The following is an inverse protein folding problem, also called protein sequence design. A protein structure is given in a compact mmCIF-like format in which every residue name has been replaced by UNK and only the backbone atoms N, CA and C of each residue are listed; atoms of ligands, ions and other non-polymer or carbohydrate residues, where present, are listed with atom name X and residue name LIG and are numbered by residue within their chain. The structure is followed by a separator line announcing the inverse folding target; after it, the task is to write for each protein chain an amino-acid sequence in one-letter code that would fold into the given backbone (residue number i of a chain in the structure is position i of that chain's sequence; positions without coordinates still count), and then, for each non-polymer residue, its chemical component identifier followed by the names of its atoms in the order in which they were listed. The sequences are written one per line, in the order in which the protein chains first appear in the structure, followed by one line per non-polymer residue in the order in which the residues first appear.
data_IF_689214587785
#
_entry.id   IF_689214587785
#
_cell.length_a   1.000
_cell.length_b   1.000
_cell.length_c   1.000
_cell.angle_alpha   90.00
_cell.angle_beta   90.00
_cell.angle_gamma   90.00
#
_symmetry.space_group_name_H-M   'P 1'
#
loop_
_entity.id
_entity.type
_entity.pdbx_description
1 polymer ?
#
# COMPACT_ATOMS: atom_id res chain seq x y z
N UNK A 1 -103.06 -21.36 17.70
CA UNK A 1 -102.81 -21.53 19.03
C UNK A 1 -101.11 -21.35 18.25
N UNK A 2 -100.51 -19.57 17.71
CA UNK A 2 -99.53 -19.00 18.57
C UNK A 2 -98.15 -19.73 19.22
N UNK A 3 -97.50 -18.82 18.46
CA UNK A 3 -96.47 -18.55 18.97
C UNK A 3 -95.28 -18.08 17.64
N UNK A 4 -95.24 -16.61 17.56
CA UNK A 4 -94.00 -15.99 17.20
C UNK A 4 -92.68 -16.50 18.16
N UNK A 5 -91.37 -16.87 17.27
CA UNK A 5 -90.29 -17.02 17.40
C UNK A 5 -89.67 -15.55 16.51
N UNK A 6 -89.18 -14.94 18.11
CA UNK A 6 -88.20 -14.04 17.02
C UNK A 6 -87.03 -14.13 16.40
N UNK A 7 -86.43 -13.55 15.57
CA UNK A 7 -85.70 -13.08 14.76
C UNK A 7 -84.84 -12.69 15.41
N UNK A 8 -83.38 -13.17 16.00
CA UNK A 8 -82.23 -12.34 16.74
C UNK A 8 -81.10 -13.27 15.63
N UNK A 9 -81.27 -12.13 14.66
CA UNK A 9 -79.50 -12.17 13.95
C UNK A 9 -78.07 -11.95 14.39
N UNK A 10 -77.55 -13.13 14.97
CA UNK A 10 -76.26 -13.03 15.42
C UNK A 10 -75.29 -12.50 14.31
N UNK A 11 -75.09 -11.07 14.08
CA UNK A 11 -73.87 -10.47 13.15
C UNK A 11 -72.66 -11.12 14.01
N UNK A 12 -72.62 -12.63 13.48
CA UNK A 12 -70.72 -12.69 14.12
C UNK A 12 -69.85 -11.69 13.38
N UNK A 13 -69.59 -10.24 13.43
CA UNK A 13 -68.20 -9.58 13.16
C UNK A 13 -67.25 -10.18 13.36
N UNK A 14 -66.88 -10.94 12.35
CA UNK A 14 -65.23 -11.39 12.04
C UNK A 14 -64.25 -9.98 12.10
N UNK A 15 -63.22 -10.34 13.31
CA UNK A 15 -62.33 -9.25 13.22
C UNK A 15 -61.17 -9.93 12.67
N UNK A 16 -61.13 -9.34 10.92
CA UNK A 16 -59.98 -9.76 10.66
C UNK A 16 -59.17 -8.58 11.15
N UNK A 17 -58.15 -8.72 12.34
CA UNK A 17 -56.95 -7.90 12.58
C UNK A 17 -56.06 -8.38 11.56
N UNK A 18 -55.79 -7.02 10.42
CA UNK A 18 -55.59 -6.86 9.32
C UNK A 18 -53.96 -6.42 10.37
N UNK A 19 -52.68 -7.45 10.62
CA UNK A 19 -51.85 -6.20 10.62
C UNK A 19 -51.14 -6.09 9.91
N UNK A 20 -51.49 -4.57 9.75
CA UNK A 20 -50.77 -4.16 8.58
C UNK A 20 -49.51 -3.99 9.10
N UNK A 21 -48.23 -4.63 8.29
CA UNK A 21 -46.87 -4.33 8.72
C UNK A 21 -46.39 -3.53 8.09
N UNK A 22 -46.68 -2.71 8.94
CA UNK A 22 -45.96 -0.89 8.64
C UNK A 22 -44.92 -1.22 7.56
N UNK A 23 -45.03 -0.86 6.35
CA UNK A 23 -43.93 -0.94 5.00
C UNK A 23 -43.08 -0.39 5.73
N UNK A 24 -41.82 -0.82 6.04
CA UNK A 24 -40.28 -0.10 5.96
C UNK A 24 -39.99 0.64 5.87
N UNK A 25 -39.71 1.77 6.02
CA UNK A 25 -39.29 2.60 5.62
C UNK A 25 -37.78 3.17 5.93
N UNK A 26 -37.49 4.27 4.96
CA UNK A 26 -35.71 4.28 4.56
C UNK A 26 -34.84 4.53 5.72
N UNK A 27 -35.32 5.50 6.97
CA UNK A 27 -34.91 5.30 7.81
C UNK A 27 -34.74 4.01 8.54
N UNK A 28 -35.22 2.80 8.61
CA UNK A 28 -34.80 1.78 9.29
C UNK A 28 -33.62 1.10 9.03
N UNK A 29 -32.73 1.42 8.19
CA UNK A 29 -31.54 1.06 7.89
C UNK A 29 -30.96 2.44 7.37
N UNK A 30 -30.82 3.83 8.03
CA UNK A 30 -29.77 4.48 8.18
C UNK A 30 -29.62 4.97 9.47
N UNK A 31 -27.98 4.21 9.08
CA UNK A 31 -26.95 4.34 10.50
C UNK A 31 -26.16 5.69 10.57
N UNK A 32 -26.27 6.59 11.37
CA UNK A 32 -25.75 7.80 11.57
C UNK A 32 -23.95 7.57 12.49
N UNK A 33 -23.72 6.84 12.69
CA UNK A 33 -22.54 6.22 13.40
C UNK A 33 -21.99 4.80 13.26
N UNK A 34 -20.63 4.72 13.17
CA UNK A 34 -19.67 6.08 13.59
C UNK A 34 -19.37 6.87 12.39
N UNK A 35 -19.75 8.06 12.91
CA UNK A 35 -18.72 9.27 12.01
C UNK A 35 -17.98 8.91 11.41
N UNK A 36 -17.19 9.15 10.27
CA UNK A 36 -15.93 8.93 9.54
C UNK A 36 -15.17 10.11 10.06
N UNK A 37 -14.09 9.92 10.17
CA UNK A 37 -12.84 10.88 10.37
C UNK A 37 -12.97 12.39 8.87
N UNK A 38 -13.39 13.31 9.47
CA UNK A 38 -13.20 14.45 8.23
C UNK A 38 -11.29 14.51 7.92
N UNK A 39 -10.89 14.37 6.64
CA UNK A 39 -9.94 14.52 6.02
C UNK A 39 -10.02 15.46 4.42
N UNK A 40 -8.96 16.22 4.69
CA UNK A 40 -9.18 17.42 3.99
C UNK A 40 -7.86 16.81 2.81
N UNK A 41 -8.05 16.34 1.58
CA UNK A 41 -7.27 15.81 0.63
C UNK A 41 -5.88 16.93 0.27
N UNK A 42 -4.96 16.84 -0.21
CA UNK A 42 -4.25 17.80 -1.19
C UNK A 42 -5.06 18.54 -2.51
N UNK A 43 -4.05 19.20 -2.84
CA UNK A 43 -4.82 20.13 -4.36
C UNK A 43 -4.62 18.86 -5.58
N UNK A 44 -3.85 17.86 -5.52
CA UNK A 44 -3.71 16.90 -6.61
C UNK A 44 -4.02 15.33 -5.94
N UNK A 45 -4.03 14.56 -6.44
CA UNK A 45 -4.63 13.34 -5.89
C UNK A 45 -2.96 12.61 -5.23
N UNK A 46 -1.54 13.71 -5.52
CA UNK A 46 -0.37 13.16 -5.46
C UNK A 46 0.16 14.06 -4.43
N UNK A 47 -0.40 14.79 -3.61
CA UNK A 47 -0.56 15.84 -2.39
C UNK A 47 -0.75 14.70 -1.46
N UNK A 48 -0.23 15.33 0.04
CA UNK A 48 -0.69 14.44 1.45
C UNK A 48 -1.80 14.88 1.57
N UNK A 49 -2.56 14.53 2.02
CA UNK A 49 -3.96 14.64 3.07
C UNK A 49 -3.56 15.05 4.43
N UNK A 50 -4.38 16.12 4.90
CA UNK A 50 -4.18 16.31 6.16
C UNK A 50 -3.69 15.38 7.48
N UNK A 51 -4.28 14.22 7.06
CA UNK A 51 -3.68 13.26 8.34
C UNK A 51 -2.63 12.10 7.67
N UNK A 52 -2.13 12.90 6.74
CA UNK A 52 -0.78 11.94 5.94
C UNK A 52 0.56 12.35 7.31
N UNK A 53 1.52 11.49 7.49
CA UNK A 53 2.44 11.96 8.12
C UNK A 53 3.49 12.05 6.69
N UNK A 54 4.38 13.18 6.55
CA UNK A 54 5.07 13.28 5.42
C UNK A 54 6.47 12.72 5.53
N UNK A 55 6.74 11.87 4.79
CA UNK A 55 7.89 11.42 4.93
C UNK A 55 9.10 12.21 4.11
N UNK A 56 8.89 12.82 2.99
CA UNK A 56 9.93 13.49 2.52
C UNK A 56 9.15 14.70 2.17
N UNK A 57 9.36 16.41 1.98
CA UNK A 57 9.06 17.51 1.36
C UNK A 57 9.96 18.45 1.02
N UNK A 58 11.10 17.60 0.33
CA UNK A 58 11.93 18.60 -0.46
C UNK A 58 12.83 19.34 0.90
N UNK A 59 13.46 19.37 1.26
CA UNK A 59 14.35 19.67 2.46
C UNK A 59 15.46 18.90 3.19
N UNK A 60 15.11 17.77 3.90
CA UNK A 60 15.79 16.58 4.39
C UNK A 60 15.18 15.54 4.71
N UNK A 61 16.19 14.92 4.96
CA UNK A 61 16.03 13.31 5.43
C UNK A 61 15.15 12.98 6.68
N UNK A 62 15.17 13.68 7.19
CA UNK A 62 15.19 13.56 8.85
C UNK A 62 13.88 12.60 9.20
N UNK A 63 13.17 12.03 8.42
CA UNK A 63 12.57 10.90 8.64
C UNK A 63 13.02 9.12 8.38
N UNK A 64 14.26 9.69 8.03
CA UNK A 64 14.92 8.56 7.39
C UNK A 64 15.97 8.38 8.16
N UNK A 65 16.43 7.28 8.09
CA UNK A 65 18.25 6.26 8.99
C UNK A 65 18.65 5.78 7.95
N UNK A 66 20.21 5.10 8.36
CA UNK A 66 20.89 4.30 7.72
C UNK A 66 20.18 2.98 7.80
N UNK A 67 19.79 1.89 6.82
CA UNK A 67 19.54 0.54 7.50
C UNK A 67 20.77 0.02 8.10
N UNK A 68 21.84 0.08 7.54
CA UNK A 68 23.16 -0.74 8.29
C UNK A 68 23.38 -0.12 9.41
N UNK A 69 22.65 1.27 10.33
CA UNK A 69 22.77 1.37 10.95
C UNK A 69 22.06 2.76 11.86
N UNK A 70 20.80 2.17 12.48
CA UNK A 70 19.61 3.37 12.70
C UNK A 70 19.96 4.02 13.41
N UNK A 71 21.09 4.49 14.17
CA UNK A 71 21.53 5.51 15.23
C UNK A 71 22.19 6.20 14.18
N UNK A 72 22.10 5.84 13.11
CA UNK A 72 22.67 7.21 11.79
C UNK A 72 21.62 7.89 10.74
N UNK A 73 22.12 9.06 10.75
CA UNK A 73 21.28 9.52 9.69
C UNK A 73 21.37 9.07 7.97
N UNK A 74 20.27 9.19 7.30
CA UNK A 74 20.18 8.65 5.86
C UNK A 74 21.74 10.03 4.82
N UNK A 75 22.49 8.91 4.72
CA UNK A 75 23.18 9.99 3.71
C UNK A 75 23.02 10.31 2.55
N UNK A 76 21.87 9.93 2.32
CA UNK A 76 21.97 10.43 0.17
C UNK A 76 21.30 11.70 0.38
N UNK A 77 21.69 12.16 -1.13
CA UNK A 77 22.15 13.43 -1.59
C UNK A 77 20.53 14.40 -1.74
N UNK A 78 20.25 14.92 -0.98
CA UNK A 78 18.76 16.34 -1.12
C UNK A 78 19.08 17.49 -2.33
N UNK A 79 18.84 16.85 -2.90
CA UNK A 79 18.52 18.28 -4.35
C UNK A 79 16.83 19.40 -4.28
N UNK A 80 17.07 20.43 -3.56
CA UNK A 80 15.63 21.19 -3.90
C UNK A 80 14.78 20.24 -3.06
N UNK A 81 13.63 19.72 -3.97
CA UNK A 81 12.43 18.88 -3.94
C UNK A 81 12.56 17.23 -3.87
N UNK A 82 13.58 17.16 -4.49
CA UNK A 82 13.80 15.66 -4.27
C UNK A 82 15.10 15.22 -3.19
N UNK A 83 15.57 14.06 -3.71
CA UNK A 83 16.48 13.14 -2.95
C UNK A 83 17.39 12.18 -4.18
N UNK A 84 18.29 12.40 -4.59
CA UNK A 84 19.28 10.61 -5.28
C UNK A 84 19.76 10.06 -4.35
N UNK A 85 19.90 8.70 -4.68
CA UNK A 85 20.31 7.43 -4.32
C UNK A 85 21.90 7.52 -3.92
N UNK A 86 22.78 7.83 -2.71
CA UNK A 86 23.96 7.44 -2.79
C UNK A 86 24.52 5.67 -2.45
N UNK A 87 24.89 5.42 -3.71
CA UNK A 87 24.72 3.91 -3.70
C UNK A 87 25.87 3.01 -2.81
N UNK A 88 26.46 4.22 -2.50
CA UNK A 88 28.10 3.62 -1.53
C UNK A 88 27.63 4.03 -0.14
N UNK A 89 26.16 4.28 0.43
CA UNK A 89 25.80 4.78 1.38
C UNK A 89 24.84 3.52 2.07
N UNK A 90 24.80 2.63 1.04
CA UNK A 90 23.23 1.74 1.78
C UNK A 90 22.40 2.22 1.51
N UNK A 91 21.28 1.02 2.33
CA UNK A 91 20.04 1.54 2.34
C UNK A 91 19.42 2.20 3.20
N UNK A 92 18.17 3.01 3.08
CA UNK A 92 17.66 4.04 3.98
C UNK A 92 15.76 3.28 4.35
N UNK A 93 15.84 3.52 5.34
CA UNK A 93 14.72 3.30 6.12
C UNK A 93 14.01 4.47 6.70
N UNK A 94 12.32 4.32 6.99
CA UNK A 94 11.65 5.06 8.34
C UNK A 94 12.39 5.26 9.67
N UNK A 95 12.16 5.86 10.20
CA UNK A 95 12.23 6.14 11.64
C UNK A 95 11.56 5.16 12.65
N UNK A 96 9.95 5.35 11.94
CA UNK A 96 8.73 4.92 12.49
C UNK A 96 8.29 3.85 11.87
N UNK A 97 7.58 2.81 12.45
CA UNK A 97 7.33 1.68 11.93
C UNK A 97 6.05 1.68 11.67
N UNK A 98 5.53 0.83 10.57
CA UNK A 98 3.91 1.05 10.17
C UNK A 98 3.18 -0.46 10.04
N UNK A 99 2.17 -0.45 10.76
CA UNK A 99 1.28 -1.81 10.36
C UNK A 99 0.46 -1.59 8.86
N UNK A 100 -0.69 -1.67 8.88
CA UNK A 100 -1.90 -1.09 8.11
C UNK A 100 -1.18 0.58 7.36
N UNK A 101 -1.40 0.68 5.91
CA UNK A 101 -1.41 2.07 5.47
C UNK A 101 -1.42 2.05 4.32
N UNK A 102 -1.38 3.21 3.90
CA UNK A 102 -2.03 3.83 2.35
C UNK A 102 -0.31 4.94 1.93
N UNK A 103 0.01 4.54 1.13
CA UNK A 103 1.28 5.02 0.99
C UNK A 103 1.31 5.95 -0.40
N UNK A 104 1.81 7.10 -0.63
CA UNK A 104 2.41 7.48 -2.06
C UNK A 104 3.90 7.98 -1.72
N UNK A 105 4.69 7.66 -3.46
CA UNK A 105 6.16 7.90 -3.62
C UNK A 105 6.26 8.13 -5.22
N UNK A 106 6.53 9.46 -5.21
CA UNK A 106 6.97 9.49 -6.71
C UNK A 106 8.74 8.72 -6.99
N UNK A 107 9.34 8.57 -7.84
CA UNK A 107 10.35 8.14 -8.23
C UNK A 107 10.76 7.92 -9.32
N UNK A 108 12.40 8.53 -9.87
CA UNK A 108 12.83 8.79 -11.29
C UNK A 108 13.90 8.26 -11.68
N UNK A 109 14.30 7.54 -12.74
CA UNK A 109 15.37 7.00 -13.36
C UNK A 109 15.73 8.76 -14.25
N UNK A 110 17.38 8.95 -13.74
CA UNK A 110 18.01 9.77 -14.66
C UNK A 110 17.92 9.43 -16.11
N UNK A 111 17.94 10.88 -16.97
CA UNK A 111 17.98 10.64 -18.17
C UNK A 111 19.14 10.05 -18.84
N UNK A 112 20.04 9.97 -18.70
CA UNK A 112 21.80 9.34 -18.79
C UNK A 112 21.36 8.22 -18.71
N UNK A 113 20.42 7.13 -17.89
CA UNK A 113 20.56 6.16 -17.54
C UNK A 113 21.18 5.04 -18.44
N UNK A 114 22.08 3.93 -18.02
CA UNK A 114 22.64 2.95 -18.81
C UNK A 114 22.61 1.64 -17.77
N UNK A 115 23.10 0.38 -18.91
CA UNK A 115 22.52 -0.77 -17.94
C UNK A 115 21.47 -1.71 -19.04
N UNK A 116 21.27 -2.61 -18.57
CA UNK A 116 20.24 -3.36 -19.42
C UNK A 116 19.37 -4.60 -17.92
N UNK A 117 18.82 -5.31 -18.47
CA UNK A 117 18.16 -6.06 -17.01
C UNK A 117 17.99 -5.52 -15.76
N UNK A 118 18.44 -6.06 -14.64
CA UNK A 118 18.22 -5.69 -13.52
C UNK A 118 19.24 -5.24 -13.33
N UNK A 119 20.43 -4.53 -13.69
CA UNK A 119 21.54 -3.79 -13.34
C UNK A 119 21.03 -2.26 -14.09
N UNK A 120 19.73 -1.64 -13.85
CA UNK A 120 19.23 -0.51 -15.02
C UNK A 120 18.54 0.15 -14.07
N UNK A 121 19.03 1.06 -12.78
CA UNK A 121 17.84 1.88 -12.32
C UNK A 121 17.31 1.03 -11.43
N UNK A 122 18.07 0.43 -10.68
CA UNK A 122 17.38 -1.27 -10.25
C UNK A 122 17.18 -0.33 -8.39
N UNK A 123 16.01 -0.17 -7.54
CA UNK A 123 16.28 0.25 -6.33
C UNK A 123 14.69 -0.76 -5.76
N UNK A 124 13.92 -0.93 -4.57
CA UNK A 124 13.19 -1.58 -4.31
C UNK A 124 12.37 -0.41 -3.65
N UNK A 125 11.09 -0.27 -3.28
CA UNK A 125 10.42 -0.17 -2.25
C UNK A 125 9.94 -0.97 -1.23
N UNK A 126 11.09 -1.54 0.06
CA UNK A 126 10.62 -2.51 1.05
C UNK A 126 8.94 -2.03 1.63
N UNK A 127 8.12 -2.84 1.84
CA UNK A 127 6.84 -2.19 2.51
C UNK A 127 6.86 -2.47 3.87
N UNK A 128 7.75 -3.49 3.97
CA UNK A 128 7.98 -3.86 5.56
C UNK A 128 9.66 -4.12 5.49
N UNK A 129 10.38 -3.71 6.20
CA UNK A 129 11.78 -3.40 6.45
C UNK A 129 11.97 -4.68 7.69
N UNK A 130 12.47 -6.07 7.54
CA UNK A 130 12.46 -6.71 8.38
C UNK A 130 13.94 -7.01 8.69
N UNK A 131 14.95 -6.45 8.64
CA UNK A 131 16.20 -6.54 8.54
C UNK A 131 17.35 -5.73 7.42
N UNK A 132 18.32 -6.11 7.69
CA UNK A 132 19.57 -5.92 6.89
C UNK A 132 19.87 -5.97 5.17
N UNK A 133 20.44 -5.12 4.47
CA UNK A 133 20.37 -5.77 3.00
C UNK A 133 18.57 -5.37 2.10
N UNK A 134 18.62 -7.01 1.55
CA UNK A 134 17.24 -7.14 1.08
C UNK A 134 16.08 -7.87 2.21
N UNK A 135 16.67 -7.84 2.95
CA UNK A 135 15.24 -8.77 3.95
C UNK A 135 14.13 -7.80 4.00
N UNK A 136 12.86 -8.29 4.10
CA UNK A 136 11.63 -7.80 3.55
C UNK A 136 10.65 -8.23 2.95
N UNK A 137 9.92 -6.92 2.34
CA UNK A 137 8.68 -7.45 1.50
C UNK A 137 8.99 -6.12 0.27
N UNK A 138 9.58 -6.47 -1.14
CA UNK A 138 9.60 -5.60 -1.48
C UNK A 138 8.67 -5.49 -3.16
N UNK A 139 8.64 -4.40 -3.74
CA UNK A 139 7.56 -3.63 -4.32
C UNK A 139 8.84 -2.82 -5.27
N UNK A 140 8.85 -3.71 -6.66
CA UNK A 140 10.29 -3.75 -7.45
C UNK A 140 10.07 -2.17 -8.48
N UNK A 141 11.57 -1.50 -8.18
CA UNK A 141 11.60 -0.25 -8.98
C UNK A 141 12.97 -0.69 -9.76
N UNK A 142 12.59 -0.06 -11.24
CA UNK A 142 13.15 -0.55 -12.20
C UNK A 142 13.01 0.60 -13.36
N UNK A 143 14.11 0.46 -14.29
CA UNK A 143 13.88 0.75 -15.78
C UNK A 143 13.50 -0.01 -16.28
N UNK A 144 12.27 -0.02 -16.52
CA UNK A 144 11.57 -0.75 -17.86
C UNK A 144 11.08 -0.54 -18.95
N UNK A 145 11.41 0.34 -19.34
CA UNK A 145 11.15 1.36 -20.88
C UNK A 145 11.79 0.78 -21.65
N UNK A 146 11.47 0.15 -22.19
CA UNK A 146 12.30 -0.49 -23.50
C UNK A 146 13.55 -1.32 -22.81
N UNK A 147 13.44 -1.61 -21.66
CA UNK A 147 14.23 -2.78 -20.87
C UNK A 147 13.91 -3.75 -20.40
N UNK A 148 14.24 -4.76 -21.20
CA UNK A 148 13.37 -6.52 -21.09
C UNK A 148 14.50 -7.06 -19.10
N UNK A 149 13.37 -7.95 -19.18
CA UNK A 149 13.75 -8.52 -18.17
C UNK A 149 13.03 -9.68 -17.39
N UNK A 150 13.92 -10.31 -16.31
CA UNK A 150 12.42 -11.22 -16.06
C UNK A 150 11.10 -11.00 -15.12
N UNK A 151 9.93 -10.98 -16.24
CA UNK A 151 8.97 -10.18 -15.41
C UNK A 151 8.47 -10.74 -14.11
N UNK A 152 8.66 -11.18 -13.65
CA UNK A 152 8.74 -11.21 -12.09
C UNK A 152 9.45 -10.77 -11.39
N UNK A 153 10.26 -9.90 -11.58
CA UNK A 153 11.46 -9.36 -11.11
C UNK A 153 11.78 -7.66 -11.61
N UNK A 154 10.34 -7.07 -12.37
CA UNK A 154 10.16 -5.87 -13.55
C UNK A 154 9.37 -5.03 -12.38
N UNK A 155 9.60 -3.63 -12.62
CA UNK A 155 8.91 -2.59 -11.69
C UNK A 155 7.43 -3.42 -11.68
N UNK A 156 6.65 -3.01 -10.55
CA UNK A 156 5.40 -3.03 -10.25
C UNK A 156 5.27 -4.48 -9.76
N UNK A 157 6.17 -5.04 -9.60
CA UNK A 157 6.66 -6.63 -9.40
C UNK A 157 6.42 -6.65 -7.81
N UNK A 158 5.92 -7.63 -6.93
CA UNK A 158 5.94 -8.01 -6.24
C UNK A 158 7.16 -9.24 -5.81
N UNK A 159 8.51 -8.51 -5.81
CA UNK A 159 9.87 -8.94 -6.20
C UNK A 159 9.98 -10.61 -6.28
N UNK A 160 10.05 -11.36 -7.54
CA UNK A 160 10.17 -12.74 -7.46
C UNK A 160 8.79 -13.10 -7.14
N UNK A 161 8.01 -12.91 -6.61
CA UNK A 161 6.15 -13.66 -6.25
C UNK A 161 5.33 -12.98 -7.34
N UNK A 162 4.82 -12.20 -7.57
CA UNK A 162 4.06 -11.78 -8.30
C UNK A 162 4.14 -10.71 -9.56
N UNK A 163 4.07 -11.15 -11.11
CA UNK A 163 4.11 -10.24 -12.00
C UNK A 163 3.29 -9.24 -11.98
N UNK A 164 3.84 -7.77 -12.12
CA UNK A 164 2.65 -6.91 -12.14
C UNK A 164 1.82 -7.39 -13.37
N UNK A 165 0.44 -6.84 -13.64
CA UNK A 165 -0.66 -7.05 -14.30
C UNK A 165 0.02 -6.00 -15.95
N UNK A 166 0.45 -4.82 -16.09
CA UNK A 166 0.75 -4.17 -17.36
C UNK A 166 2.34 -3.87 -16.84
N UNK A 167 2.95 -3.43 -17.77
CA UNK A 167 4.06 -2.16 -17.79
C UNK A 167 3.77 -1.03 -17.95
N UNK A 168 3.76 0.05 -16.61
CA UNK A 168 3.09 1.36 -16.75
C UNK A 168 4.62 2.36 -16.64
N UNK A 169 5.35 2.20 -17.25
CA UNK A 169 6.70 2.83 -17.14
C UNK A 169 6.78 3.90 -17.99
N UNK A 170 7.23 5.27 -17.80
CA UNK A 170 7.06 6.04 -18.40
C UNK A 170 9.19 6.14 -18.98
N UNK A 171 9.06 7.42 -19.40
CA UNK A 171 10.64 7.15 -20.15
C UNK A 171 11.68 7.47 -19.32
N UNK A 172 12.79 7.65 -19.09
CA UNK A 172 13.86 8.16 -18.47
C UNK A 172 13.89 9.42 -17.92
N UNK A 173 13.93 10.27 -17.21
CA UNK A 173 13.87 11.53 -17.06
C UNK A 173 12.43 12.03 -16.35
N UNK A 174 11.34 11.66 -16.45
CA UNK A 174 9.88 11.57 -16.21
C UNK A 174 9.89 11.22 -14.77
N UNK A 175 9.19 11.69 -14.21
CA UNK A 175 8.71 11.22 -12.66
C UNK A 175 7.57 9.96 -12.69
N UNK A 176 8.06 9.07 -12.16
CA UNK A 176 6.59 7.60 -12.25
C UNK A 176 6.20 7.96 -10.71
N UNK A 177 5.29 7.36 -10.41
CA UNK A 177 4.50 7.75 -9.40
C UNK A 177 4.14 5.87 -8.62
N UNK A 178 4.28 5.77 -7.37
CA UNK A 178 3.19 4.86 -7.03
C UNK A 178 2.48 4.95 -5.40
N UNK A 179 1.21 4.57 -5.86
CA UNK A 179 0.40 4.84 -4.67
C UNK A 179 -0.06 3.01 -4.68
N UNK A 180 0.05 3.19 -2.93
CA UNK A 180 0.43 1.95 -2.57
C UNK A 180 -0.52 1.53 -1.01
N UNK A 181 -1.60 0.84 -1.71
CA UNK A 181 -2.40 0.22 -0.15
C UNK A 181 -1.92 -0.62 0.65
N UNK A 182 -1.56 -1.01 1.76
CA UNK A 182 -0.57 -2.55 2.15
C UNK A 182 -1.16 -3.08 3.62
N UNK A 183 -1.33 -3.81 3.59
CA UNK A 183 -1.93 -4.59 5.03
C UNK A 183 -1.00 -5.46 5.27
N UNK A 184 -0.25 -5.48 6.60
CA UNK A 184 0.86 -6.19 7.00
C UNK A 184 0.09 -7.93 7.63
N UNK A 185 1.28 -8.62 7.32
CA UNK A 185 0.90 -10.18 7.87
C UNK A 185 0.80 -9.99 9.83
N UNK A 186 -0.03 -11.16 9.61
CA UNK A 186 -0.40 -11.08 11.12
C UNK A 186 0.06 -12.52 11.82
N UNK A 187 0.65 -12.92 13.07
CA UNK A 187 1.29 -13.79 13.31
C UNK A 187 0.61 -14.52 14.39
N UNK A 188 0.34 -16.05 14.33
CA UNK A 188 -0.05 -16.65 15.87
C UNK A 188 0.98 -16.31 16.89
N UNK A 189 1.36 -16.89 18.00
CA UNK A 189 1.40 -17.33 19.29
C UNK A 189 3.30 -18.12 19.01
N UNK A 190 3.13 -18.73 17.92
CA UNK A 190 4.28 -19.66 17.51
C UNK A 190 4.82 -19.43 16.45
N UNK A 191 4.23 -18.01 15.83
CA UNK A 191 5.41 -17.32 14.82
C UNK A 191 4.69 -17.88 13.42
N UNK A 192 3.66 -18.54 13.38
CA UNK A 192 3.12 -18.95 11.91
C UNK A 192 2.19 -18.26 11.89
N UNK A 193 2.25 -17.60 10.36
CA UNK A 193 1.26 -17.20 9.46
C UNK A 193 -0.17 -16.80 10.31
N UNK A 194 -0.68 -15.88 10.54
CA UNK A 194 -1.99 -15.84 10.61
C UNK A 194 -3.53 -15.34 10.10
N UNK A 195 -2.49 -14.08 9.51
CA UNK A 195 -3.15 -13.35 7.86
C UNK A 195 -2.08 -13.02 7.35
N UNK A 196 -2.09 -13.50 5.72
CA UNK A 196 -0.68 -12.99 4.76
C UNK A 196 -0.81 -11.40 4.86
N UNK A 197 0.04 -11.31 4.24
CA UNK A 197 0.41 -9.59 3.93
C UNK A 197 -0.49 -9.46 2.49
N UNK A 198 -1.03 -8.70 2.47
CA UNK A 198 -1.57 -8.09 1.18
C UNK A 198 -1.23 -6.52 0.29
N UNK A 199 -0.99 -6.90 -0.61
CA UNK A 199 -1.18 -5.42 -1.25
C UNK A 199 -1.82 -5.23 -2.44
N UNK A 200 -2.20 -3.61 -2.43
CA UNK A 200 -2.95 -3.03 -4.43
C UNK A 200 -1.59 -2.27 -4.42
N UNK A 201 -1.14 -1.82 -6.11
CA UNK A 201 -0.43 -1.10 -6.18
C UNK A 201 -0.64 -0.24 -7.71
N UNK A 202 -1.23 0.84 -7.58
CA UNK A 202 -0.84 1.49 -9.17
C UNK A 202 0.26 2.16 -9.04
N UNK A 203 0.72 1.99 -10.73
CA UNK A 203 1.80 2.68 -11.31
C UNK A 203 1.19 3.59 -12.33
N UNK A 204 2.11 4.32 -11.67
CA UNK A 204 0.88 5.76 -12.80
C UNK A 204 -0.30 5.61 -12.83
N UNK A 205 -0.96 6.09 -11.48
CA UNK A 205 -1.98 5.94 -11.57
C UNK A 205 -3.06 4.32 -12.60
N UNK A 206 -2.30 3.61 -13.06
CA UNK A 206 -2.83 2.43 -13.23
C UNK A 206 -2.54 1.17 -12.64
N UNK A 207 -3.49 0.51 -12.07
CA UNK A 207 -3.56 -0.82 -11.53
C UNK A 207 -2.58 -1.72 -11.92
N UNK A 208 -1.43 -1.64 -11.06
CA UNK A 208 -0.29 -3.21 -11.55
C UNK A 208 -0.73 -4.24 -10.04
N UNK A 209 -0.80 -3.92 -8.88
CA UNK A 209 -1.17 -5.46 -8.37
C UNK A 209 -2.59 -5.43 -8.00
N UNK A 210 -3.45 -6.27 -7.84
CA UNK A 210 -4.92 -6.13 -7.68
C UNK A 210 -5.16 -6.83 -6.68
N UNK A 211 -5.05 -6.47 -5.06
CA UNK A 211 -5.05 -6.89 -3.91
C UNK A 211 -4.57 -8.24 -3.59
N UNK A 212 -3.33 -8.60 -3.79
CA UNK A 212 -2.81 -9.81 -3.77
C UNK A 212 -2.05 -9.94 -2.38
N UNK A 213 -2.17 -11.42 -1.75
CA UNK A 213 -1.62 -11.86 -1.10
C UNK A 213 -0.19 -12.44 -0.90
N UNK A 214 0.25 -12.13 -0.50
CA UNK A 214 2.11 -12.45 -0.11
C UNK A 214 2.59 -13.78 0.56
N UNK A 215 3.24 -14.84 -0.11
CA UNK A 215 3.54 -15.77 0.46
C UNK A 215 4.76 -15.42 1.59
N UNK A 216 5.47 -14.38 2.20
CA UNK A 216 6.56 -14.08 2.68
C UNK A 216 6.90 -12.90 2.07
N UNK A 217 8.15 -13.02 2.78
CA UNK A 217 9.54 -12.21 2.21
C UNK A 217 9.63 -12.31 0.62
N UNK A 218 10.11 -11.62 0.37
CA UNK A 218 10.92 -11.29 -1.29
C UNK A 218 12.18 -11.68 -1.28
N UNK A 219 12.68 -12.54 -1.99
CA UNK A 219 13.96 -13.36 -1.68
C UNK A 219 14.49 -13.95 -3.01
N UNK A 220 15.70 -13.10 -3.65
CA UNK A 220 16.69 -13.22 -4.63
C UNK A 220 16.71 -14.61 -5.35
N UNK A 221 16.95 -15.55 -3.80
CA UNK A 221 17.25 -17.03 -4.42
C UNK A 221 15.72 -17.79 -3.40
N UNK A 222 15.29 -18.96 -3.39
CA UNK A 222 14.91 -19.62 -2.55
C UNK A 222 13.08 -19.09 -3.02
N UNK A 223 12.79 -19.66 -1.74
CA UNK A 223 11.10 -19.91 -1.81
C UNK A 223 10.37 -18.88 -0.99
N UNK A 224 9.43 -17.92 -1.25
CA UNK A 224 9.06 -16.72 -0.16
C UNK A 224 8.90 -17.77 1.34
N UNK A 225 8.94 -16.93 2.40
CA UNK A 225 9.34 -17.43 3.94
C UNK A 225 8.70 -16.31 4.96
N UNK A 226 7.60 -16.51 5.04
CA UNK A 226 7.13 -15.59 6.70
C UNK A 226 8.32 -15.79 7.15
N UNK A 227 8.63 -14.44 8.53
CA UNK A 227 9.65 -14.20 9.23
C UNK A 227 8.55 -13.61 10.35
N UNK A 228 8.23 -14.06 11.36
CA UNK A 228 7.21 -12.86 12.22
C UNK A 228 8.19 -11.93 13.10
N UNK A 229 7.34 -10.78 12.82
CA UNK A 229 7.97 -9.22 13.52
C UNK A 229 6.64 -8.55 13.98
N UNK A 230 7.24 -8.02 15.47
CA UNK A 230 5.99 -7.17 16.36
C UNK A 230 6.13 -5.91 16.18
N UNK A 231 5.14 -5.28 16.28
CA UNK A 231 4.96 -3.84 16.41
C UNK A 231 5.16 -2.98 15.19
N UNK A 232 4.96 -3.42 14.00
CA UNK A 232 5.17 -3.32 12.83
C UNK A 232 6.88 -2.69 12.23
N UNK A 233 6.95 -2.49 10.66
CA UNK A 233 7.98 -2.54 10.21
C UNK A 233 8.51 -0.74 9.75
N UNK A 234 9.52 -0.40 9.47
CA UNK A 234 10.17 0.93 8.33
C UNK A 234 9.83 0.53 7.19
N UNK A 235 8.94 1.89 6.17
CA UNK A 235 9.64 0.98 5.31
C UNK A 235 11.05 1.76 4.69
N UNK A 236 11.41 0.81 3.66
CA UNK A 236 13.07 1.19 3.29
C UNK A 236 12.88 1.29 1.31
N UNK A 237 14.18 2.08 1.40
CA UNK A 237 14.57 2.27 0.34
C UNK A 237 16.07 1.69 -0.31
N UNK A 238 16.06 1.04 -1.46
CA UNK A 238 16.91 0.11 -1.39
C UNK A 238 18.10 1.09 -2.45
N UNK A 239 19.55 1.04 -2.03
CA UNK A 239 20.64 1.37 -2.94
C UNK A 239 21.23 0.19 -3.42
N UNK A 240 19.96 -0.26 -4.83
CA UNK A 240 21.05 -1.66 -5.46
C UNK A 240 22.98 -0.99 -5.62
N UNK A 241 23.43 -2.02 -5.95
CA UNK A 241 24.65 -2.15 -6.16
C UNK A 241 25.46 -2.46 -6.84
N UNK A 242 24.16 -2.34 -8.13
CA UNK A 242 24.55 -2.48 -9.55
C UNK A 242 25.66 -1.03 -9.81
N UNK A 243 26.09 -0.90 -11.30
CA UNK A 243 26.87 0.28 -11.85
C UNK A 243 26.03 1.37 -12.29
N UNK A 244 24.51 1.43 -12.66
CA UNK A 244 24.07 2.35 -13.53
C UNK A 244 23.84 3.37 -12.33
N UNK A 245 23.17 4.34 -13.27
CA UNK A 245 22.77 6.05 -12.71
C UNK A 245 21.76 5.95 -11.19
N UNK A 246 22.23 6.60 -10.41
CA UNK A 246 21.08 6.47 -9.01
C UNK A 246 19.70 7.17 -9.20
N UNK A 247 18.81 6.18 -9.01
CA UNK A 247 16.97 7.10 -9.00
C UNK A 247 17.14 8.12 -8.15
N UNK A 248 16.16 9.11 -8.30
CA UNK A 248 15.95 10.45 -7.52
C UNK A 248 14.49 9.72 -6.75
N UNK A 249 14.20 10.21 -5.78
CA UNK A 249 12.95 10.18 -5.12
C UNK A 249 12.17 11.42 -4.53
N UNK A 250 10.89 11.47 -4.52
CA UNK A 250 10.48 12.95 -4.39
C UNK A 250 8.91 12.58 -3.19
N UNK A 251 8.18 13.64 -3.03
CA UNK A 251 6.86 13.40 -2.49
C UNK A 251 6.23 12.55 -1.97
N UNK A 252 7.01 11.84 -0.44
CA UNK A 252 7.10 10.63 0.20
C UNK A 252 5.88 11.11 1.02
N UNK A 253 5.01 10.29 1.26
CA UNK A 253 3.75 10.37 2.64
C UNK A 253 3.03 9.13 2.34
N UNK A 254 2.62 9.00 3.94
CA UNK A 254 2.05 7.79 4.85
C UNK A 254 0.86 7.77 5.48
N UNK A 255 -0.12 7.27 5.46
CA UNK A 255 -1.00 7.31 5.88
C UNK A 255 -1.43 5.71 6.53
N UNK A 256 -2.03 5.94 8.12
CA UNK A 256 -2.22 4.38 8.78
C UNK A 256 -3.78 4.27 8.59
N UNK A 257 -4.29 3.08 8.34
CA UNK A 257 -5.44 2.45 8.06
C UNK A 257 -5.99 2.32 9.37
#
# INVERSE_FOLDING_TARGET
MHKSYLLTGILAGSFFMANAQQAAKHEDTEFYEPIPKVVTPGKTNSEPPSDAIVLFSGNSLNQWVSTDDNTKPAQWTVTGDYFTVKKGAGNIETKRKFNNYQLHLEWRIPANITGEGQARGNSGLFLASTGKGDDGYELQILDNYNNKTYVNGQAGSIYKQFIPLVNANKKPGDWQSYDVIWQAPTFNTDETVKTPATVTVFFNGVLVQNHISLKGETLYVGQPKYKAYTGGAPIKLQAHGDKSEPDSFRNIWIRDL
#
